data_IF_947089509778
#
_entry.id   IF_947089509778
#
_cell.length_a   1.000
_cell.length_b   1.000
_cell.length_c   1.000
_cell.angle_alpha   90.00
_cell.angle_beta   90.00
_cell.angle_gamma   90.00
#
_symmetry.space_group_name_H-M   'P 1'
#
loop_
_entity.id
_entity.type
_entity.pdbx_description
1 polymer ?
#
# COMPACT_ATOMS: atom_id res chain seq x y z
N UNK A 1 23.51 15.71 -22.72
CA UNK A 1 21.86 15.66 -22.93
C UNK A 1 20.45 15.22 -22.34
N UNK A 2 20.48 16.45 -21.31
CA UNK A 2 19.80 15.83 -20.26
C UNK A 2 18.32 15.54 -21.04
N UNK A 3 17.68 14.58 -20.26
CA UNK A 3 16.97 13.34 -20.91
C UNK A 3 15.67 13.79 -20.07
N UNK A 4 15.07 15.18 -20.35
CA UNK A 4 13.57 16.33 -19.76
C UNK A 4 12.63 15.08 -20.40
N UNK A 5 12.24 14.14 -19.87
CA UNK A 5 10.87 13.31 -19.89
C UNK A 5 9.65 14.92 -19.33
N UNK A 6 9.21 16.02 -20.37
CA UNK A 6 8.18 16.63 -19.83
C UNK A 6 6.74 15.70 -19.58
N UNK A 7 6.58 15.43 -18.27
CA UNK A 7 5.49 15.06 -17.70
C UNK A 7 4.31 15.69 -18.49
N UNK A 8 4.04 15.47 -19.86
CA UNK A 8 2.26 16.43 -20.10
C UNK A 8 1.14 15.69 -19.98
N UNK A 9 1.63 14.57 -19.20
CA UNK A 9 -0.05 14.35 -18.62
C UNK A 9 0.22 13.71 -17.59
N UNK A 10 -0.19 14.62 -16.08
CA UNK A 10 0.15 13.69 -14.42
C UNK A 10 -1.04 12.72 -14.88
N UNK A 11 -0.78 11.59 -14.66
CA UNK A 11 -1.01 10.24 -14.66
C UNK A 11 -1.32 10.27 -12.90
N UNK A 12 -2.81 9.68 -12.26
CA UNK A 12 -3.57 9.72 -11.28
C UNK A 12 -2.91 8.94 -10.64
N UNK A 13 -2.59 8.16 -9.67
CA UNK A 13 -1.27 6.61 -8.86
C UNK A 13 -2.51 6.28 -8.27
N UNK A 14 -2.44 5.03 -8.20
CA UNK A 14 -3.78 4.06 -7.43
C UNK A 14 -2.40 3.14 -6.30
N UNK A 15 -2.00 3.76 -5.40
CA UNK A 15 -1.64 2.92 -4.73
C UNK A 15 -2.07 1.34 -4.24
N UNK A 16 -3.40 1.05 -4.21
CA UNK A 16 -4.02 -0.30 -4.00
C UNK A 16 -4.92 -0.35 -4.83
N UNK A 17 -5.10 -1.70 -5.51
CA UNK A 17 -6.25 -1.76 -6.09
C UNK A 17 -6.44 -3.24 -6.00
N UNK A 18 -7.88 -3.83 -6.05
CA UNK A 18 -8.66 -5.28 -6.32
C UNK A 18 -8.76 -5.58 -7.95
N UNK A 19 -9.04 -4.78 -8.50
CA UNK A 19 -9.47 -4.59 -9.86
C UNK A 19 -8.85 -5.12 -10.53
N UNK A 20 -8.97 -6.09 -11.92
CA UNK A 20 -8.66 -7.07 -12.52
C UNK A 20 -7.96 -6.06 -13.67
N UNK A 21 -9.08 -5.11 -14.57
CA UNK A 21 -8.61 -4.30 -15.14
C UNK A 21 -8.43 -2.86 -14.61
N UNK A 22 -6.69 -2.76 -15.07
CA UNK A 22 -6.50 -1.19 -14.13
C UNK A 22 -5.70 -0.78 -15.59
N UNK A 23 -6.19 0.62 -15.00
CA UNK A 23 -5.45 1.67 -16.44
C UNK A 23 -4.84 3.07 -15.33
N UNK A 24 -3.37 2.82 -16.25
CA UNK A 24 -2.47 3.93 -15.71
C UNK A 24 -2.05 3.06 -14.87
N UNK A 25 -0.68 4.30 -13.87
CA UNK A 25 -0.01 3.39 -12.83
C UNK A 25 -0.81 3.04 -11.65
N UNK A 26 -1.52 1.69 -11.10
CA UNK A 26 -1.99 1.08 -10.58
C UNK A 26 -0.88 -0.02 -9.67
N UNK A 27 -1.37 -0.17 -8.37
CA UNK A 27 -0.33 -1.16 -7.78
C UNK A 27 -1.90 -2.51 -7.72
N UNK A 28 -1.85 -3.45 -8.62
CA UNK A 28 -2.91 -4.58 -8.18
C UNK A 28 -2.25 -5.60 -6.94
N UNK A 29 -2.83 -5.31 -5.74
CA UNK A 29 -2.76 -6.36 -4.96
C UNK A 29 -3.31 -7.61 -5.10
N UNK A 30 -2.23 -8.86 -4.79
CA UNK A 30 -2.81 -10.38 -5.63
C UNK A 30 -3.30 -11.25 -4.50
N UNK A 31 -4.08 -11.79 -3.94
CA UNK A 31 -4.36 -12.57 -3.29
C UNK A 31 -3.47 -13.83 -2.69
N UNK A 32 -3.04 -14.25 -1.97
CA UNK A 32 -2.69 -15.51 -1.73
C UNK A 32 -2.72 -16.50 -2.56
N UNK A 33 -4.06 -16.86 -3.19
CA UNK A 33 -4.67 -17.54 -4.04
C UNK A 33 -3.97 -17.28 -5.43
N UNK A 34 -4.22 -16.47 -6.20
CA UNK A 34 -3.06 -15.72 -7.39
C UNK A 34 -1.88 -16.25 -7.07
N UNK A 35 -1.30 -15.58 -6.59
CA UNK A 35 0.26 -15.58 -6.52
C UNK A 35 1.20 -16.69 -6.03
N UNK A 36 0.29 -18.03 -5.22
CA UNK A 36 0.67 -18.90 -5.09
C UNK A 36 0.26 -19.97 -5.71
N UNK A 37 -0.58 -19.78 -6.62
CA UNK A 37 -1.51 -20.65 -7.93
C UNK A 37 -0.65 -20.38 -9.07
N UNK A 38 0.33 -19.35 -9.39
CA UNK A 38 0.39 -18.91 -10.78
C UNK A 38 -0.06 -17.93 -11.78
N UNK A 39 -0.11 -16.52 -10.80
CA UNK A 39 -0.94 -15.48 -11.66
C UNK A 39 0.19 -15.22 -13.15
N UNK A 40 -0.41 -15.20 -13.51
CA UNK A 40 -0.17 -14.24 -15.15
C UNK A 40 0.46 -12.61 -14.90
N UNK A 41 1.51 -12.77 -14.93
CA UNK A 41 1.88 -11.00 -14.52
C UNK A 41 2.25 -10.22 -15.53
N UNK A 42 1.26 -9.28 -15.60
CA UNK A 42 1.33 -8.79 -17.07
C UNK A 42 2.55 -7.66 -17.29
N UNK A 43 2.44 -7.16 -18.56
CA UNK A 43 3.64 -6.42 -18.65
C UNK A 43 3.07 -5.06 -18.59
N UNK A 44 4.08 -4.18 -18.10
CA UNK A 44 3.55 -2.86 -17.61
C UNK A 44 2.98 -2.51 -16.57
N UNK A 45 2.31 -3.57 -15.84
CA UNK A 45 1.30 -3.90 -14.37
C UNK A 45 2.27 -3.84 -13.34
N UNK A 46 1.73 -2.87 -12.13
CA UNK A 46 2.63 -2.91 -11.01
C UNK A 46 1.76 -4.10 -10.33
N UNK A 47 2.67 -5.28 -8.89
CA UNK A 47 1.71 -5.77 -8.31
C UNK A 47 2.05 -5.25 -6.76
N UNK A 48 1.27 -5.88 -5.67
CA UNK A 48 1.73 -6.24 -3.97
C UNK A 48 1.53 -8.28 -4.11
N UNK A 49 2.34 -8.25 -2.98
CA UNK A 49 2.07 -9.76 -2.64
C UNK A 49 2.10 -9.97 -1.28
N UNK A 50 1.02 -10.45 -0.49
CA UNK A 50 1.28 -10.32 0.92
C UNK A 50 0.49 -11.52 1.54
N UNK A 51 -0.14 -11.72 2.74
CA UNK A 51 -0.83 -12.69 3.16
C UNK A 51 -1.92 -12.16 4.03
N UNK A 52 -3.04 -11.85 3.48
CA UNK A 52 -4.18 -11.31 4.48
C UNK A 52 -4.47 -11.71 5.87
N UNK A 53 -4.75 -10.94 6.37
CA UNK A 53 -5.58 -11.51 8.45
C UNK A 53 -6.65 -11.70 7.78
N UNK A 54 -7.80 -11.61 7.21
CA UNK A 54 -8.69 -12.57 6.79
C UNK A 54 -8.54 -14.26 6.51
N UNK A 55 -7.15 -14.48 5.78
CA UNK A 55 -7.48 -15.71 5.01
C UNK A 55 -5.55 -16.59 5.65
N UNK A 56 -5.16 -16.03 6.85
CA UNK A 56 -3.72 -16.53 6.91
C UNK A 56 -3.74 -18.68 6.75
N UNK A 57 -2.79 -18.48 6.47
CA UNK A 57 -2.51 -19.95 6.40
C UNK A 57 -1.71 -20.50 7.55
N UNK A 58 -2.25 -21.62 8.28
CA UNK A 58 -1.59 -22.35 8.85
C UNK A 58 0.41 -21.95 9.32
N UNK A 59 0.00 -22.05 10.67
CA UNK A 59 1.46 -21.27 11.32
C UNK A 59 2.93 -22.07 10.81
N UNK A 60 2.83 -23.49 10.60
CA UNK A 60 3.47 -23.97 10.24
C UNK A 60 4.17 -23.86 8.66
N UNK A 61 3.30 -23.30 8.01
CA UNK A 61 3.71 -23.00 6.46
C UNK A 61 4.58 -21.32 6.36
N UNK A 62 4.40 -20.92 7.61
CA UNK A 62 4.76 -19.60 7.59
C UNK A 62 6.37 -19.55 7.07
N UNK A 63 7.77 -19.86 7.30
CA UNK A 63 8.78 -20.09 6.37
C UNK A 63 8.58 -20.29 5.39
N UNK A 64 8.14 -21.21 4.55
CA UNK A 64 7.89 -21.66 3.23
C UNK A 64 7.10 -20.48 2.44
N UNK A 65 6.16 -20.01 2.81
CA UNK A 65 5.54 -18.90 2.35
C UNK A 65 6.37 -17.52 2.30
N UNK A 66 7.33 -17.30 3.50
CA UNK A 66 8.01 -16.38 3.33
C UNK A 66 8.97 -15.97 2.17
N UNK A 67 10.08 -17.69 2.50
CA UNK A 67 10.46 -17.89 0.81
C UNK A 67 10.34 -17.91 -0.36
N UNK A 68 8.81 -18.59 -0.55
CA UNK A 68 8.02 -18.46 -1.77
C UNK A 68 8.15 -16.59 -1.83
N UNK A 69 7.45 -15.75 -1.08
CA UNK A 69 7.51 -14.23 -1.81
C UNK A 69 8.60 -13.87 -1.71
N UNK A 70 10.01 -14.28 -0.79
CA UNK A 70 11.16 -13.69 -1.19
C UNK A 70 11.59 -13.89 -2.81
N UNK A 71 11.12 -14.87 -2.95
CA UNK A 71 11.88 -15.53 -4.34
C UNK A 71 10.78 -14.79 -5.28
N UNK A 72 9.57 -14.62 -5.39
CA UNK A 72 8.93 -13.92 -6.15
C UNK A 72 8.88 -12.58 -6.38
N UNK A 73 9.52 -11.70 -5.36
CA UNK A 73 9.80 -10.42 -5.04
C UNK A 73 11.62 -10.32 -5.72
N UNK A 74 12.22 -11.62 -5.49
CA UNK A 74 13.69 -10.93 -6.48
C UNK A 74 13.21 -11.34 -7.79
N UNK A 75 12.49 -11.98 -8.36
CA UNK A 75 12.64 -12.47 -9.85
C UNK A 75 11.36 -12.13 -10.62
N UNK A 76 10.54 -11.28 -10.12
CA UNK A 76 9.39 -10.55 -10.42
C UNK A 76 9.55 -9.10 -10.65
N UNK A 77 10.15 -8.17 -11.56
CA UNK A 77 10.16 -6.68 -11.39
C UNK A 77 9.09 -6.02 -11.28
N UNK A 78 8.00 -6.73 -11.52
CA UNK A 78 6.25 -5.94 -11.82
C UNK A 78 6.28 -6.20 -10.41
N UNK A 79 6.40 -7.34 -9.34
CA UNK A 79 6.43 -7.18 -7.94
C UNK A 79 6.62 -6.04 -6.94
N UNK A 80 6.25 -5.07 -6.81
CA UNK A 80 7.44 -3.61 -6.29
C UNK A 80 6.68 -3.45 -4.55
N UNK A 81 5.74 -4.55 -4.12
CA UNK A 81 5.48 -3.86 -2.78
C UNK A 81 5.03 -5.33 -2.48
N UNK A 82 5.63 -5.15 -0.87
CA UNK A 82 4.84 -6.10 -0.06
C UNK A 82 3.34 -5.68 0.67
N UNK A 83 2.39 -6.93 0.65
CA UNK A 83 0.91 -6.42 1.02
C UNK A 83 -0.11 -7.20 0.01
N UNK A 84 -1.16 -6.95 0.31
CA UNK A 84 -2.28 -6.48 1.57
C UNK A 84 -1.84 -7.37 2.90
N UNK A 85 -0.75 -6.74 3.83
CA UNK A 85 -0.51 -7.73 4.85
C UNK A 85 -1.09 -6.89 6.60
N UNK A 86 -1.38 -7.43 7.41
CA UNK A 86 -1.88 -6.68 8.58
C UNK A 86 -2.51 -7.16 9.77
N UNK A 87 -3.19 -6.78 10.58
CA UNK A 87 -4.22 -7.10 11.92
C UNK A 87 -5.51 -6.98 11.92
N UNK A 88 -6.57 -7.37 11.25
CA UNK A 88 -7.86 -7.01 12.11
C UNK A 88 -8.85 -7.83 13.11
N UNK A 89 -8.79 -6.79 14.13
CA UNK A 89 -9.09 -7.11 14.84
C UNK A 89 -10.98 -7.36 15.32
N UNK A 90 -11.00 -6.86 13.74
CA UNK A 90 -13.07 -7.29 13.87
C UNK A 90 -13.22 -8.25 12.97
N UNK A 91 -12.21 -8.72 11.60
CA UNK A 91 -13.03 -10.05 10.82
C UNK A 91 -12.01 -10.71 10.74
N UNK A 92 -11.06 -11.20 10.88
CA UNK A 92 -10.00 -12.31 11.32
C UNK A 92 -10.43 -13.22 12.02
N UNK A 93 -10.41 -14.41 11.80
CA UNK A 93 -10.64 -15.96 12.64
C UNK A 93 -9.27 -16.25 13.45
N UNK A 94 -8.15 -15.68 12.92
CA UNK A 94 -6.75 -15.92 13.28
C UNK A 94 -6.64 -15.36 14.80
N UNK A 95 -6.02 -15.71 16.04
CA UNK A 95 -5.91 -15.29 16.96
C UNK A 95 -4.95 -13.88 16.73
N UNK A 96 -4.73 -12.74 17.48
CA UNK A 96 -4.28 -11.78 17.78
C UNK A 96 -2.33 -12.25 17.63
N UNK A 97 -2.19 -13.05 18.51
CA UNK A 97 -0.53 -13.52 18.20
C UNK A 97 -0.44 -14.27 17.08
N UNK A 98 -1.30 -14.95 16.12
CA UNK A 98 -0.96 -15.17 14.88
C UNK A 98 -0.88 -14.44 13.58
N UNK A 99 -1.99 -13.35 13.78
CA UNK A 99 -1.91 -12.36 13.01
C UNK A 99 -0.68 -11.43 13.01
N UNK A 100 -0.57 -11.18 14.31
CA UNK A 100 0.80 -10.42 14.91
C UNK A 100 1.95 -10.98 13.82
N UNK A 101 2.21 -12.72 14.30
CA UNK A 101 3.79 -13.25 13.83
C UNK A 101 3.92 -13.72 12.47
N UNK A 102 2.54 -13.19 11.29
CA UNK A 102 2.42 -12.93 10.18
C UNK A 102 2.63 -11.77 9.64
N UNK A 103 2.38 -11.02 10.27
CA UNK A 103 2.63 -9.06 9.89
C UNK A 103 4.28 -9.17 10.22
N UNK A 104 4.55 -9.25 10.81
CA UNK A 104 6.04 -9.28 11.83
C UNK A 104 6.72 -9.99 10.70
N UNK A 105 6.71 -10.98 10.02
CA UNK A 105 7.54 -11.63 8.91
C UNK A 105 7.63 -11.44 7.35
N UNK A 106 6.32 -10.77 7.47
CA UNK A 106 5.89 -10.25 6.17
C UNK A 106 6.92 -8.43 6.25
N UNK A 107 6.14 -8.10 6.96
CA UNK A 107 7.16 -6.67 7.50
C UNK A 107 8.53 -6.83 7.25
N UNK A 108 9.50 -7.44 8.21
CA UNK A 108 10.78 -7.70 8.31
C UNK A 108 11.12 -8.26 6.39
N UNK A 109 10.48 -9.11 5.81
CA UNK A 109 10.99 -9.20 4.57
C UNK A 109 10.88 -8.23 3.63
N UNK A 110 9.92 -7.35 3.87
CA UNK A 110 10.29 -6.05 3.13
C UNK A 110 10.92 -4.99 3.63
N UNK A 111 11.64 -5.34 4.76
CA UNK A 111 12.57 -4.29 5.18
C UNK A 111 13.98 -4.71 4.38
N UNK A 112 14.05 -6.29 4.45
CA UNK A 112 15.31 -6.82 3.64
C UNK A 112 15.45 -6.80 2.62
N UNK A 113 14.40 -6.47 1.99
CA UNK A 113 14.61 -6.12 0.17
C UNK A 113 14.04 -5.07 -0.11
N UNK A 114 14.18 -3.94 0.97
CA UNK A 114 13.46 -2.59 0.41
C UNK A 114 12.51 -2.29 -0.17
N UNK A 115 11.54 -3.22 0.32
CA UNK A 115 9.91 -2.77 -0.61
C UNK A 115 9.06 -2.31 0.28
N UNK A 116 8.24 -1.20 -0.44
CA UNK A 116 7.15 -0.93 0.65
C UNK A 116 6.24 -1.42 1.01
N UNK A 117 5.30 -1.00 1.91
CA UNK A 117 4.54 -1.95 2.80
C UNK A 117 3.16 -1.61 2.38
N UNK A 118 1.84 -2.36 2.23
CA UNK A 118 0.99 -2.25 1.88
C UNK A 118 -0.06 -2.67 3.74
N UNK A 119 -0.41 -1.83 4.22
CA UNK A 119 -1.07 -2.54 5.70
C UNK A 119 -2.55 -2.13 5.68
N UNK A 120 -3.04 -3.09 5.44
CA UNK A 120 -3.83 -3.93 6.54
C UNK A 120 -4.72 -3.48 7.66
N UNK A 121 -4.90 -2.22 8.45
CA UNK A 121 -4.83 -2.23 10.15
C UNK A 121 -6.45 -2.17 10.26
N UNK A 122 -6.98 -2.73 10.78
CA UNK A 122 -8.62 -2.35 11.85
C UNK A 122 -8.28 -2.71 12.88
N UNK A 123 -8.41 -1.53 13.68
CA UNK A 123 -8.52 -1.27 15.48
C UNK A 123 -7.14 -2.14 16.15
N UNK A 124 -6.12 -2.07 15.16
CA UNK A 124 -4.75 -2.84 16.02
C UNK A 124 -3.55 -1.19 15.36
N UNK A 125 -4.12 -0.71 16.09
CA UNK A 125 -2.67 0.75 15.96
C UNK A 125 -1.85 0.59 16.81
N UNK A 126 -1.49 0.23 17.94
CA UNK A 126 -1.00 -0.25 18.64
C UNK A 126 0.12 -1.22 18.56
N UNK A 127 -0.40 -2.28 17.86
CA UNK A 127 0.33 -3.18 17.08
C UNK A 127 0.95 -3.08 16.57
N UNK A 128 0.59 -2.50 15.50
CA UNK A 128 1.49 -2.25 14.11
C UNK A 128 2.57 -1.14 14.26
N UNK A 129 2.28 -0.01 15.22
CA UNK A 129 3.28 0.75 16.08
C UNK A 129 4.40 0.34 16.54
N UNK A 130 3.86 -1.63 17.31
CA UNK A 130 4.91 -1.75 18.29
C UNK A 130 6.02 -2.75 17.33
N UNK A 131 5.54 -3.33 16.38
CA UNK A 131 6.47 -4.13 15.03
C UNK A 131 7.17 -3.20 14.22
N UNK A 132 6.45 -1.63 13.83
CA UNK A 132 7.30 -0.95 13.24
C UNK A 132 8.63 -0.89 14.16
N UNK A 133 8.15 -0.45 15.22
CA UNK A 133 9.22 0.23 16.35
C UNK A 133 10.52 -0.92 16.46
N UNK A 134 10.09 -1.97 16.26
CA UNK A 134 10.82 -3.32 16.25
C UNK A 134 11.80 -3.18 15.75
N UNK A 135 11.32 -3.70 14.48
CA UNK A 135 12.12 -3.35 12.99
C UNK A 135 12.95 -1.88 12.93
N UNK A 136 12.47 -0.91 13.44
CA UNK A 136 13.14 0.09 13.55
C UNK A 136 14.33 0.00 14.07
N UNK A 137 14.96 -1.02 15.20
CA UNK A 137 16.01 -1.36 16.14
C UNK A 137 17.04 -2.21 15.09
N UNK A 138 16.68 -2.73 13.84
CA UNK A 138 17.37 -3.21 12.78
C UNK A 138 17.19 -2.94 11.81
N UNK A 139 16.60 -2.13 11.25
CA UNK A 139 16.91 -1.65 9.70
C UNK A 139 16.58 -0.06 10.11
N UNK A 140 17.79 0.47 9.11
CA UNK A 140 17.16 1.61 9.00
C UNK A 140 18.35 2.46 7.53
N UNK A 141 17.52 3.02 6.63
CA UNK A 141 16.02 3.28 7.07
C UNK A 141 15.43 2.10 7.06
N UNK A 142 14.04 2.73 7.16
CA UNK A 142 12.85 1.61 6.77
C UNK A 142 12.48 1.81 5.50
N UNK A 143 11.91 1.03 5.16
CA UNK A 143 11.08 1.11 3.64
C UNK A 143 9.83 1.60 4.33
N UNK A 144 9.11 2.48 3.18
CA UNK A 144 7.75 3.20 3.11
C UNK A 144 6.62 2.36 3.84
N UNK A 145 5.79 2.63 4.74
CA UNK A 145 4.79 2.01 5.01
C UNK A 145 3.37 2.52 5.02
N UNK A 146 2.42 2.07 4.37
CA UNK A 146 1.30 2.59 4.06
C UNK A 146 0.23 1.68 4.60
N UNK A 147 -0.55 2.87 5.41
CA UNK A 147 -1.83 2.39 5.80
C UNK A 147 -3.38 2.44 4.82
N UNK A 148 -3.87 1.66 4.14
CA UNK A 148 -4.24 1.02 2.89
C UNK A 148 -5.97 1.60 3.63
N UNK A 149 -6.85 2.34 3.24
CA UNK A 149 -8.19 2.17 3.31
C UNK A 149 -8.57 3.07 4.61
N UNK A 150 -7.77 4.16 4.74
CA UNK A 150 -7.43 4.72 5.93
C UNK A 150 -8.98 5.55 6.04
N UNK A 151 -9.88 4.99 7.22
CA UNK A 151 -11.32 5.76 7.80
C UNK A 151 -10.75 6.28 9.27
N UNK A 152 -10.37 6.32 9.69
CA UNK A 152 -10.10 6.66 11.50
C UNK A 152 -10.18 8.36 10.81
N UNK A 153 -10.37 8.13 12.33
CA UNK A 153 -10.04 9.75 12.88
C UNK A 153 -9.09 10.53 12.77
N UNK A 154 -9.28 11.71 12.34
CA UNK A 154 -8.18 13.11 12.76
C UNK A 154 -7.15 12.31 13.94
N UNK A 155 -7.02 12.10 14.80
CA UNK A 155 -6.33 11.79 16.13
C UNK A 155 -5.69 10.56 16.00
N UNK A 156 -6.16 9.62 15.41
CA UNK A 156 -5.82 8.10 15.23
C UNK A 156 -4.67 8.95 13.89
N UNK A 157 -5.27 9.33 12.87
CA UNK A 157 -3.95 9.94 11.64
C UNK A 157 -2.83 10.25 12.29
N UNK A 158 -3.45 11.59 13.20
CA UNK A 158 -1.93 12.44 13.82
C UNK A 158 -0.93 11.38 14.42
N UNK A 159 -1.47 9.91 15.11
CA UNK A 159 -0.54 9.32 16.00
C UNK A 159 0.12 8.57 15.01
N UNK A 160 -0.52 8.03 13.64
CA UNK A 160 0.25 6.96 13.00
C UNK A 160 1.51 7.91 11.66
N UNK A 161 0.97 9.07 11.70
CA UNK A 161 1.82 10.03 11.22
C UNK A 161 3.34 10.44 11.18
N UNK A 162 2.83 10.60 13.31
CA UNK A 162 3.99 11.19 13.62
C UNK A 162 5.06 9.72 14.10
N UNK A 163 4.45 8.04 13.67
CA UNK A 163 5.08 7.26 13.39
C UNK A 163 5.95 6.75 12.31
N UNK A 164 5.56 7.73 11.28
CA UNK A 164 6.24 7.74 9.84
C UNK A 164 5.17 6.42 9.04
N UNK A 165 4.13 6.19 9.31
CA UNK A 165 3.16 6.06 8.57
C UNK A 165 2.88 6.68 7.56
N UNK A 166 2.57 6.37 6.13
CA UNK A 166 2.17 7.14 5.48
C UNK A 166 0.16 6.85 5.32
N UNK A 167 -0.57 7.34 4.55
CA UNK A 167 -1.98 6.89 4.76
C UNK A 167 -2.58 7.14 3.05
N UNK A 168 -3.51 6.02 2.77
CA UNK A 168 -3.98 5.71 1.72
C UNK A 168 -5.30 6.23 2.20
N UNK A 169 -6.14 6.93 0.75
CA UNK A 169 -7.46 7.46 0.91
C UNK A 169 -8.15 7.06 -0.10
N UNK A 170 -9.33 6.02 0.10
CA UNK A 170 -10.39 5.90 -0.94
C UNK A 170 -11.66 6.82 -0.83
N UNK A 171 -12.70 6.31 -1.27
CA UNK A 171 -13.89 6.82 -1.57
C UNK A 171 -14.40 7.39 -0.21
N UNK A 172 -14.17 6.83 0.65
CA UNK A 172 -14.81 6.77 2.72
C UNK A 172 -13.45 7.59 3.34
N UNK A 173 -13.24 8.04 4.07
CA UNK A 173 -12.34 9.32 5.10
C UNK A 173 -12.95 9.86 6.04
N UNK A 174 -12.10 10.23 6.61
CA UNK A 174 -12.43 11.70 7.70
C UNK A 174 -11.18 12.53 7.05
N UNK A 175 -12.49 13.45 6.66
CA UNK A 175 -11.84 14.99 6.83
C UNK A 175 -10.51 15.30 7.40
N UNK A 176 -10.38 15.36 8.76
CA UNK A 176 -9.42 16.08 9.64
C UNK A 176 -8.57 14.74 9.01
N UNK A 177 -8.43 14.01 9.08
CA UNK A 177 -7.08 12.71 8.68
C UNK A 177 -6.96 13.08 7.24
N UNK A 178 -7.48 13.01 6.40
CA UNK A 178 -7.43 13.70 4.91
C UNK A 178 -6.00 14.15 4.93
N UNK A 179 -6.69 16.13 5.47
CA UNK A 179 -5.65 16.94 5.72
C UNK A 179 -4.46 16.88 6.31
N UNK A 180 -4.48 16.32 8.13
CA UNK A 180 -3.28 15.58 7.61
C UNK A 180 -2.50 15.35 7.51
N UNK A 181 -2.66 14.11 6.43
CA UNK A 181 -2.13 13.05 5.74
C UNK A 181 -1.65 14.26 4.57
N UNK A 182 -2.09 15.36 4.43
CA UNK A 182 -1.77 16.08 3.10
C UNK A 182 -1.19 16.56 3.14
N UNK A 183 -0.89 17.44 4.69
CA UNK A 183 -0.05 18.35 4.92
C UNK A 183 1.48 18.05 5.35
N UNK A 184 1.24 16.72 5.74
CA UNK A 184 2.50 16.21 6.17
C UNK A 184 3.27 14.78 4.75
N UNK A 185 3.11 15.55 3.79
CA UNK A 185 3.23 15.11 2.44
C UNK A 185 3.63 13.51 2.70
N UNK A 186 2.31 12.92 2.93
CA UNK A 186 2.23 11.20 3.51
C UNK A 186 1.12 10.85 3.15
N UNK A 187 -0.06 11.65 1.96
CA UNK A 187 -1.47 11.33 1.51
C UNK A 187 -0.83 10.69 0.07
N UNK A 188 -1.90 8.90 0.14
CA UNK A 188 -2.21 8.55 -0.96
C UNK A 188 -3.16 8.30 -1.45
N UNK A 189 -3.39 8.01 -2.73
CA UNK A 189 -4.38 7.84 -3.52
C UNK A 189 -5.13 6.40 -3.77
N UNK A 190 -5.94 5.19 -3.56
CA UNK A 190 -6.49 4.32 -3.73
C UNK A 190 -8.09 3.87 -4.21
N UNK A 191 -8.05 3.22 -5.18
CA UNK A 191 -9.81 3.17 -5.49
C UNK A 191 -10.46 1.45 -4.49
N UNK A 192 -9.05 0.50 -3.71
CA UNK A 192 -9.26 -0.53 -3.14
C UNK A 192 -10.25 -1.59 -3.96
N UNK A 193 -11.86 -1.33 -3.62
CA UNK A 193 -12.74 -1.87 -4.82
C UNK A 193 -13.26 -1.20 -5.19
N UNK A 194 -13.55 -1.33 -6.51
CA UNK A 194 -14.25 -0.39 -7.63
C UNK A 194 -15.61 -0.49 -6.99
N UNK A 195 -16.20 0.69 -7.46
CA UNK A 195 -17.98 0.56 -7.59
C UNK A 195 -18.67 0.25 -8.30
N UNK A 196 -19.91 -0.67 -8.31
CA UNK A 196 -20.34 -1.16 -8.86
C UNK A 196 -20.56 -0.38 -10.03
N UNK A 197 -20.35 -0.87 -11.69
CA UNK A 197 -20.58 0.01 -13.10
C UNK A 197 -19.26 0.78 -13.40
N UNK A 198 -18.77 1.55 -12.63
CA UNK A 198 -17.58 1.81 -13.00
C UNK A 198 -16.67 1.35 -13.34
N UNK A 199 -15.54 1.78 -14.37
CA UNK A 199 -14.43 1.00 -14.63
C UNK A 199 -13.14 2.26 -13.78
N UNK A 200 -12.01 1.15 -13.32
CA UNK A 200 -10.81 1.64 -12.67
C UNK A 200 -10.66 2.71 -13.00
N UNK A 201 -10.41 3.35 -14.11
CA UNK A 201 -9.90 4.37 -14.24
C UNK A 201 -10.83 5.63 -13.86
N UNK A 202 -12.37 5.78 -14.48
CA UNK A 202 -13.66 6.58 -13.64
C UNK A 202 -13.51 6.17 -12.03
N UNK A 203 -13.30 5.45 -11.58
CA UNK A 203 -13.14 5.58 -9.88
C UNK A 203 -12.55 6.24 -9.51
N UNK A 204 -11.03 5.59 -9.64
CA UNK A 204 -9.61 6.62 -9.56
C UNK A 204 -9.89 8.34 -10.06
N UNK A 205 -10.50 8.84 -11.07
CA UNK A 205 -10.65 9.74 -11.14
C UNK A 205 -11.68 10.51 -10.05
N UNK A 206 -12.95 10.19 -9.93
CA UNK A 206 -13.81 10.32 -9.05
C UNK A 206 -13.28 10.50 -7.88
N UNK A 207 -12.32 9.74 -7.23
CA UNK A 207 -11.47 9.63 -6.37
C UNK A 207 -10.85 10.76 -6.12
N UNK A 208 -9.89 11.22 -6.86
CA UNK A 208 -9.00 12.03 -6.62
C UNK A 208 -9.91 13.68 -6.66
N UNK A 209 -10.83 13.72 -7.61
CA UNK A 209 -11.64 15.37 -7.96
C UNK A 209 -12.53 14.92 -6.19
N UNK A 210 -12.86 13.86 -5.45
CA UNK A 210 -13.74 14.26 -4.15
C UNK A 210 -12.28 14.58 -2.90
N UNK A 211 -11.29 14.15 -3.02
CA UNK A 211 -9.99 14.30 -2.04
C UNK A 211 -9.72 15.91 -2.34
N UNK A 212 -9.61 16.39 -3.67
CA UNK A 212 -8.82 17.44 -3.97
C UNK A 212 -10.11 18.50 -3.40
N UNK A 213 -11.22 18.28 -4.17
CA UNK A 213 -12.36 18.89 -3.26
C UNK A 213 -12.30 19.46 -2.12
N UNK A 214 -12.12 18.09 -1.62
CA UNK A 214 -12.16 18.53 0.37
C UNK A 214 -11.09 19.12 0.91
N UNK A 215 -9.99 19.31 0.09
CA UNK A 215 -8.73 20.08 0.58
C UNK A 215 -8.72 21.55 -0.21
N UNK A 216 -9.59 21.38 -0.63
CA UNK A 216 -9.61 22.82 -2.23
C UNK A 216 -7.92 23.23 -2.49
N UNK A 217 -8.16 22.14 -3.10
CA UNK A 217 -6.99 22.03 -4.29
C UNK A 217 -7.20 21.42 -5.48
N UNK A 218 -6.81 21.29 -6.70
CA UNK A 218 -6.94 20.75 -8.06
C UNK A 218 -7.05 18.84 -7.58
N UNK A 219 -7.33 18.39 -8.78
CA UNK A 219 -6.90 16.88 -8.92
C UNK A 219 -5.18 16.78 -9.78
N UNK A 220 -5.07 18.02 -10.31
CA UNK A 220 -3.88 17.49 -10.48
C UNK A 220 -2.31 17.85 -9.23
N UNK A 221 -2.97 19.35 -9.19
CA UNK A 221 -1.94 19.62 -7.68
C UNK A 221 -2.11 18.32 -6.48
N UNK A 222 -2.95 17.78 -6.24
CA UNK A 222 -3.15 16.32 -5.70
C UNK A 222 -2.12 15.47 -6.12
N UNK A 223 -2.23 15.27 -7.39
CA UNK A 223 -1.42 14.03 -8.12
C UNK A 223 -0.27 14.23 -8.11
N UNK A 224 0.55 15.47 -8.00
CA UNK A 224 1.70 16.26 -7.55
C UNK A 224 2.01 15.74 -6.33
N UNK A 225 1.28 16.00 -5.24
CA UNK A 225 1.73 15.42 -4.06
C UNK A 225 1.67 14.21 -3.91
N UNK A 226 0.69 13.32 -4.53
CA UNK A 226 0.89 11.95 -4.31
C UNK A 226 2.34 11.36 -4.78
N UNK A 227 2.44 11.74 -5.88
CA UNK A 227 3.56 11.22 -6.95
C UNK A 227 5.00 11.99 -5.60
N UNK A 228 5.01 13.05 -5.33
CA UNK A 228 6.28 13.17 -4.28
C UNK A 228 6.61 12.59 -3.39
N UNK A 229 5.41 11.66 -3.01
CA UNK A 229 5.47 10.59 -1.74
C UNK A 229 6.57 10.04 -1.74
N UNK A 230 7.34 9.63 -0.39
CA UNK A 230 8.44 8.36 -0.38
C UNK A 230 8.12 7.39 -0.98
N UNK A 231 6.47 7.08 -0.73
CA UNK A 231 6.10 4.70 -1.31
C UNK A 231 6.40 5.58 -2.64
N UNK A 232 5.78 6.07 -3.32
CA UNK A 232 6.20 6.66 -5.33
C UNK A 232 7.25 6.63 -5.93
N UNK A 233 8.18 6.67 -4.84
CA UNK A 233 9.67 7.21 -5.24
C UNK A 233 10.48 5.94 -5.34
N UNK A 234 10.26 5.52 -4.16
CA UNK A 234 11.01 4.14 -3.73
C UNK A 234 10.20 3.03 -5.20
N UNK A 235 8.95 3.40 -5.47
CA UNK A 235 8.16 2.12 -6.81
C UNK A 235 8.63 2.56 -7.94
N UNK A 236 9.36 3.93 -7.90
CA UNK A 236 9.69 4.45 -9.34
C UNK A 236 11.63 3.70 -9.22
N UNK A 237 12.13 4.30 -8.22
CA UNK A 237 13.55 3.60 -8.24
C UNK A 237 13.61 2.02 -8.48
N UNK A 238 12.52 0.85 -7.59
CA UNK A 238 12.65 -0.40 -8.50
C UNK A 238 12.38 -0.34 -9.57
N UNK A 239 11.87 0.61 -10.70
CA UNK A 239 10.91 0.62 -11.75
C UNK A 239 12.37 0.97 -12.25
N UNK A 240 13.46 1.31 -12.08
CA UNK A 240 14.64 2.16 -12.65
C UNK A 240 15.85 1.07 -12.97
N UNK A 241 15.80 0.40 -11.75
CA UNK A 241 16.51 -0.86 -11.57
C UNK A 241 16.00 -2.29 -12.73
N UNK A 242 15.69 -1.90 -13.46
CA UNK A 242 15.09 -2.70 -15.01
C UNK A 242 16.10 -2.85 -16.42
#
# INVERSE_FOLDING_TARGET
>A
MSNERHLSHLEFLDCHTHSHEVNGLAIRSLTYEEWSGGVTIEEGQLYSIGLHPWSLPLAERLTDLIDQMRSLLASTPQIVAVGECGIDKVRSNASLAEQRTWLEAQMRLACLLHRPILLHTVRAWSETIEIRRELAQEFDPLPPMVLHGFRAKGEVARMMLSQGFALSFGRYYDPAALRLAYEAHALLVETDELPRGLTHREALAETYTHLAEALAITPEALAECVAATPFWQQVEWLGSLR
#
